data_IF_386007482238
#
_entry.id   IF_386007482238
#
_cell.length_a   1.000
_cell.length_b   1.000
_cell.length_c   1.000
_cell.angle_alpha   90.00
_cell.angle_beta   90.00
_cell.angle_gamma   90.00
#
_symmetry.space_group_name_H-M   'P 1'
#
loop_
_entity.id
_entity.type
_entity.pdbx_description
1 polymer ?
#
# COMPACT_ATOMS: atom_id res chain seq x y z
N UNK A 1 -48.44 12.72 34.89
CA UNK A 1 -47.32 13.14 34.98
C UNK A 1 -46.71 11.64 33.91
N UNK A 2 -45.57 11.74 33.14
CA UNK A 2 -45.91 10.72 31.71
C UNK A 2 -44.13 10.47 31.83
N UNK A 3 -44.07 9.14 32.65
CA UNK A 3 -42.95 8.46 32.74
C UNK A 3 -42.51 8.22 31.25
N UNK A 4 -41.94 9.16 30.64
CA UNK A 4 -41.65 8.59 29.43
C UNK A 4 -39.69 7.54 29.46
N UNK A 5 -39.91 6.46 29.60
CA UNK A 5 -39.29 5.24 29.41
C UNK A 5 -37.81 5.09 29.47
N UNK A 6 -36.84 5.24 29.32
CA UNK A 6 -35.19 4.71 29.54
C UNK A 6 -35.14 4.19 28.12
N UNK A 7 -36.07 3.19 27.92
CA UNK A 7 -36.12 2.11 26.90
C UNK A 7 -36.17 2.50 25.30
N UNK A 8 -36.46 4.30 25.27
CA UNK A 8 -36.48 4.54 23.79
C UNK A 8 -35.24 5.24 23.71
N UNK A 9 -34.33 5.87 25.26
CA UNK A 9 -32.94 6.72 25.05
C UNK A 9 -32.07 5.90 24.93
N UNK A 10 -31.84 3.91 25.11
CA UNK A 10 -31.17 2.95 24.97
C UNK A 10 -30.98 2.29 23.46
N UNK A 11 -32.07 2.68 23.12
CA UNK A 11 -32.74 2.07 21.47
C UNK A 11 -31.98 3.16 19.97
N UNK A 12 -31.69 4.84 21.14
CA UNK A 12 -31.41 5.62 19.66
C UNK A 12 -29.88 5.53 19.99
N UNK A 13 -29.31 5.20 20.97
CA UNK A 13 -28.00 5.18 21.34
C UNK A 13 -26.91 3.87 20.37
N UNK A 14 -27.72 2.56 20.35
CA UNK A 14 -26.94 2.02 19.77
C UNK A 14 -27.24 2.27 18.27
N UNK A 15 -27.97 3.22 17.77
CA UNK A 15 -27.57 2.79 16.13
C UNK A 15 -26.85 4.42 15.67
N UNK A 16 -26.54 5.19 16.66
CA UNK A 16 -25.58 6.28 16.46
C UNK A 16 -24.01 6.00 16.38
N UNK A 17 -23.82 5.15 17.25
CA UNK A 17 -22.42 4.19 17.21
C UNK A 17 -22.00 2.95 16.26
N UNK A 18 -23.07 3.05 15.27
CA UNK A 18 -22.20 2.27 13.90
C UNK A 18 -21.80 3.38 12.99
N UNK A 19 -21.82 4.77 12.91
CA UNK A 19 -21.02 5.73 12.32
C UNK A 19 -20.09 5.85 12.98
N UNK A 20 -19.22 5.57 13.92
CA UNK A 20 -17.90 5.56 14.11
C UNK A 20 -16.58 5.01 12.88
N UNK A 21 -16.60 5.82 12.58
CA UNK A 21 -15.02 5.82 11.75
C UNK A 21 -15.02 4.52 10.79
N UNK A 22 -15.67 4.48 9.65
CA UNK A 22 -14.44 3.97 8.59
C UNK A 22 -13.51 5.54 8.21
N UNK A 23 -12.80 5.52 9.09
CA UNK A 23 -11.86 5.63 8.60
C UNK A 23 -11.53 5.21 7.64
N UNK A 24 -11.67 5.33 6.54
CA UNK A 24 -10.84 5.01 5.11
C UNK A 24 -9.47 4.38 5.77
N UNK A 25 -9.31 3.86 5.59
CA UNK A 25 -7.98 3.61 5.93
C UNK A 25 -7.41 3.76 3.95
N UNK A 26 -6.90 4.65 4.47
CA UNK A 26 -6.16 5.78 3.03
C UNK A 26 -5.25 4.57 2.04
N UNK A 27 -5.68 3.76 1.61
CA UNK A 27 -4.79 2.72 0.74
C UNK A 27 -4.09 3.93 -0.80
N UNK A 28 -2.87 3.09 -0.06
CA UNK A 28 -1.82 3.62 -0.70
C UNK A 28 -1.94 3.15 -2.94
N UNK A 29 -1.98 4.10 -3.74
CA UNK A 29 -2.03 3.67 -5.31
C UNK A 29 -1.65 2.28 -5.19
N UNK A 30 -2.03 1.00 -5.62
CA UNK A 30 -1.79 -0.25 -6.51
C UNK A 30 -1.07 0.12 -7.43
N UNK A 31 -0.29 -0.55 -7.54
CA UNK A 31 0.07 -1.43 -9.13
C UNK A 31 -0.03 -2.12 -9.68
N UNK A 32 -0.60 -1.67 -10.92
CA UNK A 32 -1.67 -3.47 -11.99
C UNK A 32 -0.24 -3.47 -12.62
N UNK A 33 0.76 -3.17 -13.11
CA UNK A 33 2.11 -3.57 -13.69
C UNK A 33 3.15 -2.92 -13.44
N UNK A 34 3.76 -3.42 -13.57
CA UNK A 34 5.46 -2.52 -13.84
C UNK A 34 6.19 -3.62 -14.47
N UNK A 35 7.14 -2.42 -15.00
CA UNK A 35 8.47 -2.96 -16.28
C UNK A 35 9.68 -2.22 -16.07
N UNK A 36 11.00 -3.09 -16.74
CA UNK A 36 11.82 -1.88 -16.63
C UNK A 36 12.27 -2.45 -18.28
N UNK A 37 12.90 -1.81 -18.88
CA UNK A 37 13.98 -2.30 -20.25
C UNK A 37 14.99 -1.50 -20.48
N UNK A 38 15.88 -1.80 -21.02
CA UNK A 38 17.16 -1.29 -21.41
C UNK A 38 17.89 -1.75 -22.91
N UNK A 39 17.83 -0.11 -23.13
CA UNK A 39 18.96 -0.01 -24.55
C UNK A 39 20.57 0.06 -24.00
N UNK A 40 21.41 -0.78 -24.24
CA UNK A 40 22.35 -0.85 -24.21
C UNK A 40 23.07 -0.15 -25.61
N UNK A 41 22.51 0.30 -26.19
CA UNK A 41 22.99 1.25 -27.41
C UNK A 41 23.03 2.49 -26.88
N UNK A 42 22.07 3.16 -26.21
CA UNK A 42 22.05 4.71 -25.31
C UNK A 42 22.40 4.23 -24.38
N UNK A 43 22.71 3.25 -23.62
CA UNK A 43 22.75 3.53 -22.61
C UNK A 43 21.76 3.62 -21.14
N UNK A 44 20.60 3.47 -21.37
CA UNK A 44 19.23 4.00 -20.82
C UNK A 44 18.16 3.03 -20.43
N UNK A 45 17.93 2.76 -18.98
CA UNK A 45 17.05 2.62 -18.70
C UNK A 45 15.75 2.79 -18.96
N UNK A 46 14.68 2.16 -19.48
CA UNK A 46 13.47 3.03 -19.34
C UNK A 46 12.29 2.30 -18.11
N UNK A 47 11.58 2.77 -17.40
CA UNK A 47 10.65 2.42 -16.14
C UNK A 47 9.47 2.49 -16.66
N UNK A 48 8.55 1.66 -16.68
CA UNK A 48 7.05 1.98 -17.11
C UNK A 48 6.12 1.02 -14.97
N UNK A 49 5.08 1.81 -14.92
CA UNK A 49 4.75 1.59 -13.84
C UNK A 49 3.12 2.15 -14.13
N UNK A 50 1.68 0.90 -14.09
CA UNK A 50 0.55 0.94 -14.35
C UNK A 50 -0.27 1.28 -12.79
N UNK A 51 -1.17 2.12 -12.24
CA UNK A 51 -1.36 2.37 -11.54
C UNK A 51 -2.75 1.91 -11.46
N UNK A 52 -3.49 1.52 -10.74
CA UNK A 52 -5.37 1.19 -10.25
C UNK A 52 -5.97 2.14 -10.31
N UNK A 53 -5.60 3.39 -9.89
CA UNK A 53 -6.17 5.00 -10.15
C UNK A 53 -4.50 6.03 -10.18
N UNK A 54 -4.88 6.96 -10.49
CA UNK A 54 -4.24 8.39 -10.69
C UNK A 54 -2.87 8.67 -9.24
N UNK A 55 -1.98 8.55 -9.21
CA UNK A 55 -1.26 8.96 -8.03
C UNK A 55 -1.17 10.42 -7.74
N UNK A 56 -1.58 10.75 -6.74
CA UNK A 56 -1.59 12.05 -5.78
C UNK A 56 -0.05 12.58 -5.40
N UNK A 57 0.80 13.37 -6.20
CA UNK A 57 2.37 13.16 -5.91
C UNK A 57 2.21 14.35 -5.00
N UNK A 58 1.10 15.63 -5.61
CA UNK A 58 1.27 16.95 -4.45
C UNK A 58 1.00 16.99 -3.46
N UNK A 59 -0.71 16.53 -3.06
CA UNK A 59 -1.35 16.82 -1.93
C UNK A 59 -0.44 16.14 -1.01
N UNK A 60 -0.21 17.32 0.17
CA UNK A 60 0.67 16.94 1.41
C UNK A 60 -0.44 16.76 2.93
N UNK A 61 -0.04 15.92 3.61
CA UNK A 61 -0.54 15.93 5.06
C UNK A 61 -0.04 17.41 5.89
N UNK A 62 -0.46 17.40 6.77
CA UNK A 62 -0.03 18.34 8.22
C UNK A 62 1.66 18.64 8.62
N UNK A 63 2.26 17.07 8.06
CA UNK A 63 3.61 17.23 8.24
C UNK A 63 4.19 17.32 6.92
N UNK A 64 3.88 17.60 6.12
CA UNK A 64 4.18 17.58 4.28
C UNK A 64 4.31 16.03 4.18
N UNK A 65 3.74 15.29 4.61
CA UNK A 65 4.27 14.05 3.66
C UNK A 65 2.91 13.77 2.49
N UNK A 66 4.07 13.64 1.11
CA UNK A 66 2.95 12.85 0.40
C UNK A 66 1.90 12.52 0.19
N UNK A 67 0.85 12.57 -0.21
CA UNK A 67 -0.42 11.45 -0.43
C UNK A 67 -0.05 10.48 -1.28
N UNK A 68 0.21 10.25 -2.42
CA UNK A 68 1.12 9.29 -2.99
C UNK A 68 2.77 9.43 -3.05
N UNK A 69 3.32 8.26 -2.79
CA UNK A 69 4.80 8.60 -2.90
C UNK A 69 5.06 7.14 -3.41
N UNK A 70 6.50 7.10 -4.54
CA UNK A 70 6.97 5.93 -5.00
C UNK A 70 8.62 5.82 -4.66
N UNK A 71 9.02 4.61 -4.76
CA UNK A 71 10.37 4.73 -4.45
C UNK A 71 10.91 3.48 -5.22
N UNK A 72 11.73 3.75 -6.27
CA UNK A 72 12.65 2.33 -6.82
C UNK A 72 13.89 2.42 -5.82
N UNK A 73 14.40 1.44 -5.64
CA UNK A 73 15.67 0.70 -5.35
C UNK A 73 16.28 -0.05 -6.00
N UNK A 74 17.78 -0.02 -6.38
CA UNK A 74 18.45 -0.48 -7.70
C UNK A 74 19.63 -0.71 -6.94
N UNK A 75 20.03 -2.13 -7.41
CA UNK A 75 20.98 -2.94 -7.24
C UNK A 75 21.51 -3.09 -8.96
N UNK A 76 22.60 -2.55 -9.01
CA UNK A 76 23.88 -2.58 -10.19
C UNK A 76 24.57 -3.52 -10.26
N UNK A 77 25.08 -4.01 -8.86
CA UNK A 77 26.21 -4.69 -8.20
C UNK A 77 25.72 -6.16 -7.98
N UNK A 78 24.66 -6.49 -7.19
CA UNK A 78 24.09 -7.87 -7.13
C UNK A 78 23.99 -8.40 -7.98
N UNK A 79 25.04 -9.79 -8.53
CA UNK A 79 24.64 -10.71 -9.41
C UNK A 79 23.48 -11.60 -8.66
N UNK A 80 23.79 -12.26 -7.76
CA UNK A 80 23.41 -12.99 -7.00
C UNK A 80 21.73 -12.93 -6.57
N UNK A 81 20.80 -13.12 -6.59
CA UNK A 81 19.76 -13.22 -6.41
C UNK A 81 19.11 -14.10 -4.85
N UNK A 82 19.95 -14.65 -4.53
CA UNK A 82 19.88 -15.55 -3.24
C UNK A 82 20.48 -14.75 -2.25
N UNK A 83 21.71 -13.83 -2.50
CA UNK A 83 22.65 -12.79 -1.56
C UNK A 83 21.22 -11.66 -0.88
N UNK A 84 19.90 -11.18 -2.10
CA UNK A 84 19.47 -10.61 -2.00
C UNK A 84 18.15 -10.78 -1.01
N UNK A 85 17.70 -12.58 -1.26
CA UNK A 85 16.86 -12.93 -0.59
C UNK A 85 17.20 -12.75 1.16
N UNK A 86 18.43 -13.58 1.45
CA UNK A 86 18.92 -13.29 2.65
C UNK A 86 19.06 -12.59 3.45
N UNK A 87 19.13 -11.10 3.10
CA UNK A 87 18.73 -9.65 3.83
C UNK A 87 17.35 -9.27 4.40
N UNK A 88 16.60 -9.47 3.55
CA UNK A 88 14.89 -9.75 4.27
C UNK A 88 14.84 -10.29 5.18
N UNK A 89 15.33 -11.38 5.50
CA UNK A 89 14.92 -12.50 6.63
C UNK A 89 15.35 -11.84 7.89
N UNK A 90 16.69 -10.98 7.57
CA UNK A 90 16.99 -10.83 9.24
C UNK A 90 16.77 -9.35 9.48
N UNK A 91 16.05 -8.47 8.65
CA UNK A 91 15.23 -7.40 9.22
C UNK A 91 16.25 -6.15 8.70
N UNK A 92 16.98 -6.56 8.17
CA UNK A 92 17.83 -5.51 7.61
C UNK A 92 17.77 -5.70 6.21
N UNK A 93 16.95 -4.40 6.02
CA UNK A 93 17.10 -3.70 4.92
C UNK A 93 18.30 -2.90 4.32
N UNK A 94 19.10 -3.86 4.49
CA UNK A 94 20.95 -3.05 4.49
C UNK A 94 20.96 -3.16 2.84
N UNK A 95 20.62 -1.50 2.59
CA UNK A 95 21.96 -1.40 1.72
C UNK A 95 22.89 -1.53 0.79
N UNK A 96 22.40 -2.91 0.18
CA UNK A 96 23.04 -2.84 -1.41
C UNK A 96 22.88 -2.09 -2.30
N UNK A 97 21.16 -1.34 -2.36
CA UNK A 97 20.81 -0.75 -3.30
C UNK A 97 21.57 1.02 -3.06
N UNK A 98 22.65 1.08 -4.74
CA UNK A 98 23.59 1.46 -4.73
C UNK A 98 22.32 2.80 -5.42
N UNK A 99 21.53 2.80 -5.38
CA UNK A 99 20.33 3.99 -5.97
C UNK A 99 19.54 3.84 -5.84
N UNK A 100 18.76 5.19 -4.99
CA UNK A 100 17.38 5.19 -4.85
C UNK A 100 16.35 6.03 -5.70
N UNK A 101 15.63 5.87 -6.38
CA UNK A 101 14.83 7.00 -7.56
C UNK A 101 13.34 7.11 -6.17
N UNK A 102 13.81 8.30 -6.37
CA UNK A 102 12.94 9.41 -5.27
C UNK A 102 12.03 10.04 -5.93
N UNK A 103 10.83 9.87 -5.80
CA UNK A 103 9.23 11.01 -6.12
C UNK A 103 9.36 11.63 -4.87
N UNK A 104 9.53 11.97 -3.91
CA UNK A 104 9.03 12.59 -2.81
C UNK A 104 9.89 13.95 -3.52
N UNK A 105 10.78 14.54 -4.27
CA UNK A 105 10.92 15.72 -4.24
C UNK A 105 10.20 16.28 -5.49
N UNK A 106 9.02 15.69 -6.19
CA UNK A 106 8.44 15.95 -7.32
C UNK A 106 7.85 17.23 -7.41
N UNK A 107 6.76 17.88 -6.09
CA UNK A 107 6.62 18.66 -5.31
C UNK A 107 7.24 20.25 -5.94
N UNK A 108 8.76 19.83 -5.59
CA UNK A 108 9.58 20.87 -5.57
C UNK A 108 10.79 21.00 -6.38
N UNK A 109 10.76 19.99 -7.49
CA UNK A 109 11.98 20.26 -8.48
C UNK A 109 10.43 19.68 -10.08
N UNK A 110 9.63 18.86 -9.93
CA UNK A 110 9.26 18.28 -11.10
C UNK A 110 10.06 17.70 -11.55
N UNK A 111 10.44 16.68 -11.01
CA UNK A 111 11.73 15.78 -11.93
C UNK A 111 12.17 15.10 -10.59
N UNK A 112 12.29 13.60 -11.03
CA UNK A 112 12.34 12.58 -10.32
C UNK A 112 14.31 12.47 -10.21
N UNK A 113 14.66 12.37 -8.34
CA UNK A 113 15.63 12.50 -7.81
C UNK A 113 16.37 10.87 -8.32
N UNK A 114 17.98 11.10 -8.72
CA UNK A 114 18.96 9.79 -8.60
C UNK A 114 19.40 9.83 -7.26
N UNK A 115 19.66 8.77 -6.34
CA UNK A 115 20.47 9.66 -5.44
C UNK A 115 21.44 8.37 -5.22
N UNK A 116 22.62 8.71 -4.81
CA UNK A 116 23.45 7.41 -4.60
C UNK A 116 23.71 7.13 -2.98
N UNK A 117 22.84 5.44 -3.05
CA UNK A 117 23.50 5.73 -1.68
C UNK A 117 24.94 5.12 -1.24
N UNK A 118 25.78 6.20 -0.45
CA UNK A 118 27.13 5.58 -0.60
C UNK A 118 27.36 6.58 0.82
N UNK A 119 28.55 6.45 1.60
CA UNK A 119 29.14 6.86 3.10
C UNK A 119 28.72 8.32 2.74
N UNK A 120 29.02 8.56 3.54
CA UNK A 120 28.91 10.42 4.11
C UNK A 120 29.98 11.33 3.26
N UNK A 121 30.84 10.68 2.53
CA UNK A 121 32.26 11.31 1.79
C UNK A 121 32.10 11.53 0.41
N UNK A 122 31.16 11.36 -0.15
CA UNK A 122 30.76 11.81 -1.58
C UNK A 122 30.35 13.02 -1.28
N UNK A 123 30.83 13.99 -2.29
CA UNK A 123 30.46 15.48 -2.52
C UNK A 123 28.80 15.67 -3.23
N UNK A 124 28.26 16.37 -2.42
CA UNK A 124 26.86 16.56 -3.09
C UNK A 124 25.74 17.04 -2.31
N UNK A 125 24.59 17.63 -3.13
CA UNK A 125 23.19 17.94 -2.09
C UNK A 125 22.83 16.35 -1.42
N UNK A 126 22.65 16.77 -0.40
CA UNK A 126 21.62 15.78 -0.02
C UNK A 126 20.21 15.81 -0.23
N UNK A 127 20.07 13.96 -1.16
CA UNK A 127 18.78 13.68 -1.60
C UNK A 127 17.45 14.06 -0.38
N UNK A 128 16.16 13.73 -0.60
CA UNK A 128 15.13 13.87 0.66
C UNK A 128 15.14 12.62 1.48
N UNK A 129 15.25 12.76 2.70
CA UNK A 129 15.13 11.46 3.36
C UNK A 129 16.40 11.23 3.66
N UNK A 130 17.48 11.85 3.56
CA UNK A 130 19.12 11.71 3.88
C UNK A 130 19.31 10.27 3.57
N UNK A 131 18.88 9.61 2.29
CA UNK A 131 19.48 8.10 1.61
C UNK A 131 21.11 8.24 1.17
N UNK A 132 21.13 9.66 0.80
CA UNK A 132 22.68 9.72 -0.07
C UNK A 132 22.43 11.34 -0.52
N UNK A 133 23.37 10.98 -1.60
CA UNK A 133 23.67 12.81 -2.39
C UNK A 133 22.70 12.76 -3.97
N UNK A 134 22.19 13.30 -3.99
CA UNK A 134 21.66 13.69 -5.30
C UNK A 134 22.72 13.24 -6.82
N UNK A 135 22.69 12.31 -7.07
CA UNK A 135 23.72 11.81 -8.42
C UNK A 135 23.19 12.57 -10.00
N UNK A 136 21.76 12.93 -9.85
CA UNK A 136 21.00 13.47 -10.87
C UNK A 136 19.76 13.40 -11.05
N UNK A 137 18.72 14.27 -11.69
CA UNK A 137 17.55 14.08 -12.23
C UNK A 137 17.30 13.69 -13.15
N UNK A 138 15.69 13.36 -13.59
CA UNK A 138 15.46 12.65 -14.77
C UNK A 138 14.21 13.44 -14.85
N UNK A 139 13.64 13.63 -16.53
CA UNK A 139 12.05 13.71 -16.30
C UNK A 139 10.77 12.29 -16.36
N UNK A 140 10.29 12.89 -15.98
CA UNK A 140 8.79 11.95 -16.20
C UNK A 140 7.50 12.48 -16.66
N UNK A 141 7.04 11.37 -16.98
CA UNK A 141 5.79 11.24 -17.62
C UNK A 141 4.73 10.64 -16.79
N UNK A 142 3.46 11.29 -16.90
CA UNK A 142 2.63 10.40 -16.03
C UNK A 142 0.87 10.25 -16.83
N UNK A 143 0.91 9.11 -17.65
CA UNK A 143 -0.15 9.28 -19.08
C UNK A 143 -1.76 9.34 -18.12
N UNK A 144 -2.63 9.76 -19.01
CA UNK A 144 -4.36 9.88 -18.09
C UNK A 144 -4.75 8.40 -18.24
N UNK A 145 -3.73 7.02 -18.47
CA UNK A 145 -3.79 6.04 -18.39
C UNK A 145 -3.27 5.51 -16.84
N UNK A 146 -2.76 6.32 -16.09
CA UNK A 146 -2.03 6.11 -14.53
C UNK A 146 -0.65 5.58 -15.00
N UNK A 147 -0.16 5.23 -16.23
CA UNK A 147 1.04 5.26 -16.81
C UNK A 147 2.12 6.11 -16.38
N UNK A 148 2.93 5.42 -15.08
CA UNK A 148 3.80 6.11 -14.92
C UNK A 148 5.09 5.94 -16.06
N UNK A 149 6.17 6.87 -16.26
CA UNK A 149 7.01 6.56 -17.44
C UNK A 149 8.40 7.18 -17.01
N UNK A 150 9.56 6.91 -16.83
CA UNK A 150 10.99 7.40 -16.72
C UNK A 150 11.78 6.77 -17.31
N UNK A 151 12.98 7.92 -17.56
CA UNK A 151 14.14 6.83 -18.51
C UNK A 151 15.48 7.58 -17.68
N UNK A 152 16.35 6.59 -17.02
CA UNK A 152 17.56 6.50 -16.43
C UNK A 152 18.97 6.10 -17.12
N UNK A 153 19.49 7.23 -17.61
CA UNK A 153 20.91 6.71 -17.21
C UNK A 153 21.41 5.87 -17.40
N UNK A 154 22.06 4.85 -17.38
CA UNK A 154 22.64 3.57 -16.77
C UNK A 154 23.92 4.19 -16.22
N UNK A 155 24.65 4.91 -16.55
CA UNK A 155 26.02 5.74 -15.73
C UNK A 155 25.31 6.37 -14.49
N UNK A 156 23.97 7.25 -14.14
CA UNK A 156 23.35 7.41 -13.13
C UNK A 156 23.42 6.04 -12.18
N UNK A 157 22.90 5.16 -12.30
CA UNK A 157 22.27 3.76 -11.94
C UNK A 157 23.80 3.13 -11.31
N UNK A 158 25.23 3.77 -12.08
CA UNK A 158 26.29 2.67 -11.82
C UNK A 158 26.42 1.09 -12.05
N UNK A 159 25.64 1.36 -13.29
CA UNK A 159 24.99 -0.03 -14.38
C UNK A 159 26.57 0.14 -15.50
N UNK A 160 26.79 -0.98 -15.92
CA UNK A 160 27.71 -1.23 -16.92
C UNK A 160 27.27 -1.89 -18.15
N UNK A 161 26.45 -2.95 -17.43
CA UNK A 161 25.90 -4.29 -18.31
C UNK A 161 24.50 -4.24 -18.30
N UNK A 162 23.62 -3.32 -18.17
CA UNK A 162 22.30 -3.15 -18.27
C UNK A 162 21.56 -4.46 -17.50
N UNK A 163 22.20 -4.79 -16.39
CA UNK A 163 21.58 -6.34 -15.74
C UNK A 163 21.53 -5.47 -14.16
N UNK A 164 20.40 -5.15 -13.72
CA UNK A 164 20.44 -4.47 -12.16
C UNK A 164 18.83 -4.92 -11.62
N UNK A 165 18.96 -5.41 -10.49
CA UNK A 165 17.90 -6.24 -9.20
C UNK A 165 17.11 -4.31 -8.94
N UNK A 166 15.97 -4.49 -9.00
CA UNK A 166 15.19 -3.03 -8.22
C UNK A 166 14.30 -3.94 -7.52
N UNK A 167 13.96 -2.96 -6.43
CA UNK A 167 12.85 -2.87 -5.70
C UNK A 167 12.12 -1.64 -6.11
N UNK A 168 10.25 -1.93 -6.00
CA UNK A 168 9.70 -0.84 -6.17
C UNK A 168 8.84 -0.62 -5.28
N UNK A 169 8.52 0.42 -4.41
CA UNK A 169 7.17 0.40 -3.35
C UNK A 169 6.44 1.76 -3.70
N UNK A 170 5.40 1.59 -3.25
CA UNK A 170 4.60 2.50 -3.22
C UNK A 170 4.11 3.33 -1.43
N UNK A 171 4.11 4.25 -1.47
CA UNK A 171 3.74 4.84 0.13
C UNK A 171 2.82 5.95 0.20
N UNK A 172 2.18 5.81 1.25
CA UNK A 172 1.18 6.67 1.64
C UNK A 172 1.06 7.78 2.59
N UNK A 173 1.06 8.41 2.46
CA UNK A 173 1.34 9.43 3.97
C UNK A 173 2.73 8.96 4.84
N UNK A 174 3.68 8.75 3.94
CA UNK A 174 5.10 7.54 4.79
C UNK A 174 4.31 6.57 5.35
N UNK A 175 3.46 6.16 5.18
CA UNK A 175 2.92 4.73 5.23
C UNK A 175 3.38 3.75 4.60
N UNK A 176 4.41 2.54 4.56
CA UNK A 176 4.83 1.64 3.66
C UNK A 176 3.62 1.22 2.89
N UNK A 177 3.78 0.91 1.42
CA UNK A 177 3.04 0.27 0.93
C UNK A 177 3.55 -1.05 0.38
N UNK A 178 2.92 -1.92 -0.40
CA UNK A 178 3.40 -3.20 -1.39
C UNK A 178 4.57 -3.37 -1.72
N UNK A 179 6.07 -4.02 -1.36
CA UNK A 179 7.12 -4.19 -2.25
C UNK A 179 7.36 -4.76 -3.22
N UNK A 180 7.56 -4.64 -4.66
CA UNK A 180 8.00 -5.52 -5.44
C UNK A 180 9.26 -5.96 -6.06
N UNK A 181 9.52 -6.38 -6.47
CA UNK A 181 11.02 -6.54 -6.78
C UNK A 181 11.03 -7.62 -8.49
N UNK A 182 11.98 -6.79 -9.13
CA UNK A 182 12.27 -7.11 -10.52
C UNK A 182 13.82 -7.11 -10.86
N UNK A 183 14.24 -7.82 -11.95
CA UNK A 183 15.18 -7.60 -12.57
C UNK A 183 14.92 -7.35 -14.37
N UNK A 184 16.13 -6.35 -14.70
CA UNK A 184 15.94 -5.40 -15.86
C UNK A 184 17.45 -6.71 -16.71
N UNK A 185 16.97 -6.44 -17.74
CA UNK A 185 17.78 -7.00 -19.04
C UNK A 185 17.65 -8.54 -19.16
N UNK A 186 16.17 -8.99 -18.49
CA UNK A 186 15.45 -10.41 -18.46
C UNK A 186 14.47 -9.89 -18.85
N UNK A 187 14.55 -10.36 -20.40
CA UNK A 187 12.82 -10.23 -20.83
C UNK A 187 12.09 -11.46 -19.76
N UNK A 188 11.37 -11.53 -18.97
CA UNK A 188 10.38 -12.02 -18.94
C UNK A 188 9.05 -12.37 -19.83
N UNK A 189 8.51 -13.04 -21.03
CA UNK A 189 7.51 -12.92 -21.51
C UNK A 189 5.99 -12.66 -20.93
N UNK A 190 6.27 -12.91 -19.63
CA UNK A 190 5.02 -13.00 -19.17
C UNK A 190 5.19 -10.94 -18.50
N UNK A 191 4.46 -10.13 -18.48
CA UNK A 191 4.35 -9.24 -17.41
C UNK A 191 4.17 -9.79 -15.86
N UNK A 192 4.92 -9.15 -14.99
CA UNK A 192 4.72 -9.46 -13.78
C UNK A 192 3.33 -8.79 -13.35
N UNK A 193 2.49 -9.56 -13.47
CA UNK A 193 0.84 -9.32 -13.47
C UNK A 193 0.43 -9.52 -11.48
N UNK A 194 0.26 -8.33 -10.42
CA UNK A 194 0.34 -8.55 -9.79
C UNK A 194 -1.02 -8.82 -9.76
N UNK A 195 -1.25 -9.90 -8.80
CA UNK A 195 -2.77 -10.16 -8.14
C UNK A 195 -2.34 -9.14 -6.89
N UNK A 196 -3.88 -8.58 -6.52
CA UNK A 196 -3.88 -7.72 -4.99
C UNK A 196 -4.19 -9.03 -4.40
N UNK A 197 -3.65 -8.59 -3.32
CA UNK A 197 -3.52 -8.94 -1.75
C UNK A 197 -5.59 -9.28 -2.12
N UNK A 198 -5.91 -10.40 -2.03
CA UNK A 198 -7.21 -10.97 -0.94
C UNK A 198 -7.39 -10.63 0.23
N UNK A 199 -8.62 -9.58 0.10
CA UNK A 199 -8.81 -8.76 1.03
C UNK A 199 -9.15 -9.57 1.99
N UNK A 200 -8.40 -9.15 3.23
CA UNK A 200 -8.64 -10.16 4.42
C UNK A 200 -9.93 -10.00 5.08
N UNK A 201 -10.82 -10.87 5.37
CA UNK A 201 -11.78 -10.58 5.64
C UNK A 201 -11.95 -9.86 7.05
N UNK A 202 -12.62 -8.59 7.42
CA UNK A 202 -12.59 -7.69 8.07
C UNK A 202 -12.59 -8.42 9.60
N UNK A 203 -11.83 -8.96 10.36
CA UNK A 203 -12.19 -9.74 11.86
C UNK A 203 -13.17 -9.19 12.55
N UNK A 204 -13.70 -8.10 12.23
CA UNK A 204 -14.69 -7.58 13.01
C UNK A 204 -16.23 -8.09 12.73
N UNK A 205 -16.49 -7.96 11.17
CA UNK A 205 -17.23 -8.30 10.51
C UNK A 205 -18.11 -9.51 10.82
N UNK A 206 -16.55 -10.42 10.52
CA UNK A 206 -16.25 -12.60 10.93
C UNK A 206 -16.79 -12.36 12.54
N UNK A 207 -16.43 -11.71 13.44
CA UNK A 207 -16.62 -11.33 14.60
C UNK A 207 -18.18 -10.84 14.86
N UNK A 208 -18.98 -10.41 14.28
CA UNK A 208 -20.04 -9.70 14.83
C UNK A 208 -21.11 -10.88 13.88
N UNK A 209 -20.61 -11.54 12.31
CA UNK A 209 -21.31 -12.32 11.71
C UNK A 209 -21.30 -13.56 12.94
N UNK A 210 -20.19 -13.68 13.57
CA UNK A 210 -20.05 -15.13 14.51
C UNK A 210 -21.28 -14.98 15.98
N UNK A 211 -20.95 -13.58 16.52
CA UNK A 211 -21.84 -13.40 18.10
C UNK A 211 -23.12 -13.05 17.32
N UNK A 212 -23.88 -12.84 16.05
CA UNK A 212 -25.12 -12.75 15.42
C UNK A 212 -25.58 -14.45 15.10
N UNK A 213 -25.08 -15.02 14.62
CA UNK A 213 -25.07 -16.33 14.88
C UNK A 213 -25.16 -17.62 16.05
N UNK A 214 -24.47 -17.23 16.84
CA UNK A 214 -24.70 -17.73 18.31
C UNK A 214 -26.12 -16.98 19.02
N UNK A 215 -25.90 -15.74 18.47
CA UNK A 215 -27.52 -15.07 19.29
C UNK A 215 -28.89 -15.52 19.21
N UNK A 216 -28.70 -16.69 17.42
CA UNK A 216 -29.71 -16.74 17.12
C UNK A 216 -30.83 -17.95 17.69
N UNK A 217 -30.01 -19.09 18.17
CA UNK A 217 -30.50 -20.32 19.09
C UNK A 217 -31.13 -19.77 20.44
N UNK A 218 -30.24 -18.77 20.99
CA UNK A 218 -30.78 -18.11 22.42
C UNK A 218 -31.86 -17.01 21.93
N UNK A 219 -32.54 -16.41 21.11
CA UNK A 219 -33.71 -15.80 20.36
C UNK A 219 -35.01 -16.79 20.38
N UNK A 220 -34.72 -17.94 19.62
CA UNK A 220 -35.58 -18.66 19.47
C UNK A 220 -36.50 -19.70 20.85
N UNK A 221 -35.26 -19.86 21.66
CA UNK A 221 -35.58 -20.82 22.67
C UNK A 221 -36.63 -19.73 23.54
N UNK A 222 -36.48 -18.35 23.47
CA UNK A 222 -37.59 -17.99 24.61
C UNK A 222 -38.33 -17.55 24.12
N UNK A 223 -38.74 -16.84 22.74
CA UNK A 223 -40.21 -17.11 21.98
C UNK A 223 -41.01 -18.26 22.23
N UNK A 224 -40.25 -19.56 21.40
CA UNK A 224 -40.63 -20.39 22.29
C UNK A 224 -41.44 -20.93 23.32
N UNK A 225 -41.08 -20.34 24.18
CA UNK A 225 -41.32 -21.00 25.93
C UNK A 225 -42.61 -19.48 26.34
N UNK A 226 -42.32 -18.01 25.51
CA UNK A 226 -43.49 -17.37 25.75
C UNK A 226 -44.62 -17.84 24.84
N UNK A 227 -44.08 -18.65 23.64
CA UNK A 227 -45.85 -18.95 22.89
C UNK A 227 -46.43 -20.02 23.57
N UNK A 228 -45.74 -21.19 24.24
CA UNK A 228 -46.51 -22.18 25.16
C UNK A 228 -46.87 -21.41 26.38
N UNK A 229 -46.35 -20.50 26.98
CA UNK A 229 -46.93 -19.97 27.78
C UNK A 229 -48.38 -19.18 28.07
N UNK A 230 -48.27 -18.68 26.70
CA UNK A 230 -49.67 -18.12 26.10
C UNK A 230 -50.83 -18.58 25.82
N UNK A 231 -50.35 -19.77 25.49
CA UNK A 231 -51.05 -20.88 25.25
C UNK A 231 -51.84 -21.33 26.45
N UNK A 232 -50.76 -22.04 27.46
CA UNK A 232 -51.54 -22.34 28.46
C UNK A 232 -52.59 -21.43 29.26
N UNK A 233 -52.36 -19.90 29.15
CA UNK A 233 -52.90 -19.12 29.84
C UNK A 233 -54.84 -18.97 29.68
N UNK A 234 -54.54 -19.54 28.00
CA UNK A 234 -55.68 -19.49 27.01
C UNK A 234 -56.96 -20.69 27.41
N UNK A 235 -56.12 -21.73 27.75
CA UNK A 235 -56.92 -22.85 28.09
C UNK A 235 -57.18 -22.46 29.71
N UNK A 236 -56.75 -22.11 30.71
CA UNK A 236 -57.33 -22.24 32.03
C UNK A 236 -58.23 -21.04 32.28
N UNK A 237 -58.46 -20.17 31.53
CA UNK A 237 -59.75 -19.26 31.11
C UNK A 237 -61.05 -19.57 30.50
N UNK A 238 -60.77 -20.88 29.63
CA UNK A 238 -62.12 -21.67 29.31
C UNK A 238 -62.79 -22.58 29.73
N UNK A 239 -62.37 -23.05 31.02
CA UNK A 239 -63.01 -24.00 31.94
C UNK A 239 -63.78 -23.06 32.98
#
# INVERSE_FOLDING_TARGET
MRTNSLSGLMKSLAVAAIVATYSQVAIAVQPLSYSTSVDNVTGTASFHVKFDSRPDFYTVDHVSRQADSVQFWVDAVARDPIIRAYNVLDGKLTTHSQNVISFHEIPSTNQLQIIWVAPETEPGPRGYGGWGFVAGSVDYSLTADNVLSFEVPLSLLRDTDGVFYYDFATVQYGSGGNVFTGVSGISYDTPVIYAPPIPEPNIFLLMLSGIALLAVPGYRSRYGRLAKEATAVKTTFKA
#
